data_IF_860150801951
#
_entry.id   IF_860150801951
#
_cell.length_a   1.000
_cell.length_b   1.000
_cell.length_c   1.000
_cell.angle_alpha   90.00
_cell.angle_beta   90.00
_cell.angle_gamma   90.00
#
_symmetry.space_group_name_H-M   'P 1'
#
loop_
_entity.id
_entity.type
_entity.pdbx_description
1 polymer ?
#
# COMPACT_ATOMS: atom_id res chain seq x y z
N UNK A 1 -4.86 -3.90 6.17
CA UNK A 1 -5.05 -5.13 5.36
C UNK A 1 -3.64 -4.70 4.19
N UNK A 2 -4.03 -4.07 3.34
CA UNK A 2 -3.24 -4.22 2.15
C UNK A 2 -2.19 -3.65 2.20
N UNK A 3 -1.41 -2.46 3.19
CA UNK A 3 -0.53 -1.86 3.33
C UNK A 3 0.44 -2.69 4.49
N UNK A 4 -0.17 -3.36 5.35
CA UNK A 4 0.67 -4.57 6.48
C UNK A 4 1.34 -6.27 5.56
N UNK A 5 -0.31 -6.10 4.43
CA UNK A 5 0.81 -7.38 3.35
C UNK A 5 1.69 -7.19 2.19
N UNK A 6 1.91 -5.53 1.91
CA UNK A 6 3.12 -5.38 1.31
C UNK A 6 3.89 -4.73 2.40
N UNK A 7 4.13 -5.08 3.68
CA UNK A 7 5.24 -4.89 4.18
C UNK A 7 5.60 -3.30 4.78
N UNK A 8 4.82 -2.21 4.06
CA UNK A 8 4.64 -0.67 4.41
C UNK A 8 5.16 -0.28 5.56
N UNK A 9 5.78 0.07 6.36
CA UNK A 9 6.51 0.71 7.52
C UNK A 9 5.88 2.26 7.73
N UNK A 10 5.13 2.14 8.48
CA UNK A 10 4.17 3.00 8.73
C UNK A 10 4.77 4.50 9.55
N UNK A 11 6.08 4.44 9.81
CA UNK A 11 6.77 5.41 10.46
C UNK A 11 6.55 5.73 11.73
N UNK A 12 5.82 4.88 12.54
CA UNK A 12 4.73 4.87 13.89
C UNK A 12 4.90 3.85 14.62
N UNK A 13 4.85 3.78 15.67
CA UNK A 13 4.69 2.57 16.31
C UNK A 13 3.23 2.58 16.85
N UNK A 14 2.78 0.87 16.35
CA UNK A 14 1.61 1.09 16.75
C UNK A 14 1.24 0.40 17.95
N UNK A 15 2.04 -0.82 18.42
CA UNK A 15 1.71 -1.78 19.78
C UNK A 15 3.30 -1.60 19.98
N UNK A 16 4.23 -1.09 20.93
CA UNK A 16 5.50 -1.65 20.98
C UNK A 16 5.93 -2.86 21.40
N UNK A 17 7.03 -3.56 20.43
CA UNK A 17 7.67 -2.98 20.07
C UNK A 17 7.27 -3.05 18.24
N UNK A 18 5.98 -3.14 17.66
CA UNK A 18 5.30 -3.38 16.53
C UNK A 18 5.05 -2.41 16.04
N UNK A 19 5.26 -2.02 14.42
CA UNK A 19 5.32 -0.98 13.42
C UNK A 19 4.16 -1.24 12.44
N UNK A 20 3.21 -1.19 12.63
CA UNK A 20 1.67 -2.01 11.58
C UNK A 20 0.83 -0.68 11.66
N UNK A 21 0.22 -0.99 10.16
CA UNK A 21 -0.91 0.35 9.87
C UNK A 21 -1.88 -0.56 11.03
N UNK A 22 -2.53 0.56 11.73
CA UNK A 22 -4.02 0.39 12.33
C UNK A 22 -5.00 1.22 11.67
N UNK A 23 -6.03 1.37 11.73
CA UNK A 23 -7.02 1.94 10.52
C UNK A 23 -7.24 3.29 11.28
N UNK A 24 -6.94 4.06 12.35
CA UNK A 24 -6.57 5.09 13.08
C UNK A 24 -5.56 6.34 12.53
N UNK A 25 -4.90 5.30 11.40
CA UNK A 25 -3.52 5.59 10.97
C UNK A 25 -3.61 6.53 9.35
N UNK A 26 -4.59 6.16 8.98
CA UNK A 26 -5.31 6.04 7.78
C UNK A 26 -6.29 7.85 7.41
N UNK A 27 -5.72 8.32 7.95
CA UNK A 27 -6.07 10.47 8.12
C UNK A 27 -5.52 11.27 7.30
N UNK A 28 -5.02 10.41 5.90
CA UNK A 28 -4.87 11.48 4.71
C UNK A 28 -5.48 11.37 4.10
N UNK A 29 -5.82 12.63 3.23
CA UNK A 29 -6.93 12.88 1.97
C UNK A 29 -8.04 13.38 2.91
N UNK A 30 -8.66 12.56 3.73
CA UNK A 30 -10.44 13.19 3.77
C UNK A 30 -10.17 12.41 5.82
N UNK A 31 -10.12 13.58 6.95
CA UNK A 31 -10.77 13.54 7.84
C UNK A 31 -11.52 12.04 8.64
N UNK A 32 -10.73 11.34 9.28
CA UNK A 32 -11.45 9.69 10.11
C UNK A 32 -12.68 10.26 10.24
N UNK A 33 -12.86 11.56 11.17
CA UNK A 33 -14.58 11.64 11.55
C UNK A 33 -15.65 11.84 10.10
N UNK A 34 -14.82 11.95 9.18
CA UNK A 34 -15.90 11.94 8.23
C UNK A 34 -15.77 10.52 7.33
N UNK A 35 -14.96 9.98 7.24
CA UNK A 35 -14.96 8.55 6.62
C UNK A 35 -15.97 7.91 7.58
N UNK A 36 -15.65 8.01 8.87
CA UNK A 36 -16.88 7.34 9.75
C UNK A 36 -18.23 7.49 9.57
N UNK A 37 -18.71 8.54 8.69
CA UNK A 37 -19.85 9.03 8.24
C UNK A 37 -20.47 8.63 7.17
N UNK A 38 -19.65 8.81 5.90
CA UNK A 38 -19.88 8.66 4.96
C UNK A 38 -19.19 7.87 4.10
N UNK A 39 -18.18 7.14 4.73
CA UNK A 39 -17.58 6.16 4.31
C UNK A 39 -15.83 7.29 3.02
N UNK A 40 -15.92 6.20 2.07
CA UNK A 40 -15.02 7.18 0.66
C UNK A 40 -15.09 6.35 -0.52
N UNK A 41 -14.72 6.92 -1.26
CA UNK A 41 -15.03 6.89 -2.80
C UNK A 41 -13.94 6.38 -3.32
N UNK A 42 -14.50 5.61 -4.63
CA UNK A 42 -13.13 4.83 -5.00
C UNK A 42 -11.53 5.63 -5.43
N UNK A 43 -11.85 7.10 -5.80
CA UNK A 43 -10.77 7.88 -6.02
C UNK A 43 -10.24 8.52 -4.32
N UNK A 44 -11.09 8.61 -3.35
CA UNK A 44 -10.24 8.85 -2.03
C UNK A 44 -9.65 7.28 -1.56
N UNK A 45 -10.14 6.11 -2.14
CA UNK A 45 -9.35 5.50 -1.76
C UNK A 45 -7.51 5.45 -2.60
N UNK A 46 -7.83 5.52 -3.81
CA UNK A 46 -6.39 5.79 -4.25
C UNK A 46 -5.48 6.85 -3.66
N UNK A 47 -6.39 8.10 -3.34
CA UNK A 47 -5.24 8.57 -2.32
C UNK A 47 -4.81 8.57 -1.79
N UNK A 48 -6.03 7.62 -0.45
CA UNK A 48 -5.36 7.24 0.48
C UNK A 48 -4.11 6.07 0.50
N UNK A 49 -4.22 5.28 -0.33
CA UNK A 49 -3.46 4.38 -0.62
C UNK A 49 -1.79 5.03 -0.99
N UNK A 50 -2.03 5.95 -2.05
CA UNK A 50 -0.71 6.86 -2.84
C UNK A 50 0.12 7.69 -1.62
N UNK A 51 -0.74 8.49 -0.58
CA UNK A 51 -0.57 8.86 0.26
C UNK A 51 0.28 7.93 1.57
N UNK A 52 -0.13 6.43 1.29
CA UNK A 52 0.67 5.66 2.40
C UNK A 52 1.49 5.07 1.33
N UNK A 53 2.45 5.20 0.63
CA UNK A 53 3.15 5.01 -0.36
C UNK A 53 3.42 3.71 -1.03
N UNK A 54 1.93 3.50 -1.36
CA UNK A 54 1.48 3.06 -2.82
C UNK A 54 1.30 3.82 -3.86
N UNK A 55 1.76 2.72 -5.24
CA UNK A 55 1.37 2.85 -6.68
C UNK A 55 -0.08 2.57 -6.72
N UNK A 56 -0.74 3.16 -7.35
CA UNK A 56 -2.35 2.59 -7.79
C UNK A 56 -2.79 2.86 -9.18
N UNK A 57 -3.42 1.78 -9.76
CA UNK A 57 -3.98 1.89 -10.96
C UNK A 57 -5.65 1.81 -10.60
N UNK A 58 -6.19 2.76 -11.29
CA UNK A 58 -8.01 2.47 -10.30
C UNK A 58 -8.07 2.35 -12.05
N UNK A 59 -9.11 1.07 -12.31
CA UNK A 59 -10.50 0.76 -12.89
C UNK A 59 -11.16 0.60 -13.18
N UNK A 60 -12.10 1.64 -13.27
CA UNK A 60 -13.96 1.94 -13.25
C UNK A 60 -14.38 0.86 -13.87
N UNK A 61 -15.49 0.42 -13.57
CA UNK A 61 -16.48 -0.84 -14.40
C UNK A 61 -16.65 0.32 -15.68
N UNK A 62 -16.95 -0.97 -16.48
CA UNK A 62 -17.52 -1.37 -17.53
C UNK A 62 -18.50 -2.14 -18.16
N UNK A 63 -19.79 -2.48 -18.95
CA UNK A 63 -20.47 -3.31 -19.34
C UNK A 63 -19.87 -3.95 -20.60
N UNK A 64 -18.82 -3.59 -20.88
CA UNK A 64 -18.33 -4.15 -22.40
C UNK A 64 -17.86 -5.37 -21.61
N UNK A 65 -17.69 -6.49 -22.57
CA UNK A 65 -17.23 -7.99 -22.61
C UNK A 65 -15.80 -7.70 -22.47
N UNK A 66 -15.19 -7.12 -22.87
CA UNK A 66 -13.56 -6.70 -22.87
C UNK A 66 -13.03 -6.42 -21.40
N UNK A 67 -13.91 -5.51 -20.90
CA UNK A 67 -13.54 -5.42 -19.70
C UNK A 67 -13.82 -6.52 -18.70
N UNK A 68 -14.37 -7.52 -18.37
CA UNK A 68 -14.68 -8.77 -18.03
C UNK A 68 -13.52 -9.46 -18.48
N UNK A 69 -13.13 -10.18 -19.71
CA UNK A 69 -11.58 -10.06 -19.91
C UNK A 69 -10.71 -9.43 -19.33
N UNK A 70 -9.91 -7.95 -19.48
CA UNK A 70 -9.21 -7.59 -18.82
C UNK A 70 -9.27 -8.10 -16.94
N UNK A 71 -10.25 -8.05 -16.80
CA UNK A 71 -10.88 -8.09 -15.38
C UNK A 71 -9.99 -9.44 -14.71
N UNK A 72 -10.62 -10.48 -15.58
CA UNK A 72 -9.90 -12.03 -15.55
C UNK A 72 -8.56 -11.98 -15.29
N UNK A 73 -7.84 -11.45 -16.75
CA UNK A 73 -6.22 -11.23 -16.84
C UNK A 73 -5.95 -10.57 -15.39
N UNK A 74 -6.62 -9.81 -14.95
CA UNK A 74 -5.49 -9.13 -14.14
C UNK A 74 -5.55 -9.43 -12.83
N UNK A 75 -6.74 -10.69 -12.40
CA UNK A 75 -7.07 -11.05 -11.76
C UNK A 75 -6.27 -12.38 -11.38
N UNK A 76 -5.94 -13.01 -12.47
CA UNK A 76 -5.11 -14.35 -12.69
C UNK A 76 -3.66 -13.60 -12.88
N UNK A 77 -2.70 -12.69 -13.13
CA UNK A 77 -1.63 -12.52 -13.06
C UNK A 77 -1.36 -11.43 -11.51
N UNK A 78 -2.16 -10.71 -10.37
CA UNK A 78 -2.28 -10.31 -9.03
C UNK A 78 -2.37 -11.82 -8.38
N UNK A 79 -3.09 -12.67 -8.55
CA UNK A 79 -2.87 -13.87 -7.85
C UNK A 79 -2.18 -14.51 -7.70
N UNK A 80 -1.10 -14.45 -8.88
CA UNK A 80 0.50 -15.44 -9.07
C UNK A 80 1.73 -14.58 -8.39
N UNK A 81 1.01 -13.35 -7.78
CA UNK A 81 2.67 -12.96 -7.39
C UNK A 81 2.17 -12.13 -6.15
N UNK A 82 2.97 -11.88 -5.28
CA UNK A 82 3.05 -11.58 -3.31
C UNK A 82 2.86 -9.57 -3.32
N UNK A 83 3.66 -9.40 -4.42
CA UNK A 83 4.07 -7.88 -4.43
C UNK A 83 2.71 -6.86 -5.05
N UNK A 84 1.38 -7.60 -5.07
CA UNK A 84 0.35 -7.06 -5.36
C UNK A 84 -0.87 -7.24 -5.08
N UNK A 85 -1.79 -6.41 -4.68
CA UNK A 85 -2.83 -6.70 -3.93
C UNK A 85 -4.53 -6.14 -4.80
N UNK A 86 -5.02 -7.01 -5.27
CA UNK A 86 -6.26 -5.99 -5.81
C UNK A 86 -7.19 -5.73 -4.69
N UNK A 87 -8.39 -4.71 -4.89
CA UNK A 87 -8.85 -4.60 -4.01
C UNK A 87 -9.81 -4.09 -4.62
N UNK A 88 -11.70 -4.25 -4.64
CA UNK A 88 -12.69 -4.28 -5.42
C UNK A 88 -13.65 -3.18 -4.69
N UNK A 89 -14.07 -2.23 -5.27
CA UNK A 89 -15.48 -1.45 -4.59
C UNK A 89 -16.56 -1.70 -5.55
N UNK A 90 -17.63 -2.08 -5.13
CA UNK A 90 -18.62 -3.09 -5.35
C UNK A 90 -19.91 -2.94 -4.51
N UNK A 91 -21.19 -2.85 -5.22
CA UNK A 91 -22.88 -2.75 -4.26
C UNK A 91 -23.07 -4.26 -3.95
N UNK A 92 -22.87 -4.13 -2.15
CA UNK A 92 -23.85 -5.39 -1.54
C UNK A 92 -24.78 -6.31 -2.28
N UNK A 93 -25.96 -5.33 -3.01
CA UNK A 93 -26.98 -5.67 -3.63
C UNK A 93 -27.09 -6.60 -4.47
N UNK A 94 -26.35 -6.29 -5.12
CA UNK A 94 -25.63 -7.42 -6.63
C UNK A 94 -25.83 -8.73 -6.21
N UNK A 95 -25.29 -8.91 -4.78
CA UNK A 95 -24.53 -9.91 -4.27
C UNK A 95 -25.55 -11.03 -3.33
N UNK A 96 -27.00 -10.13 -3.84
CA UNK A 96 -28.17 -10.68 -2.59
C UNK A 96 -27.30 -10.09 -0.79
N UNK A 97 -26.50 -9.32 -0.75
CA UNK A 97 -25.92 -9.25 0.68
C UNK A 97 -26.64 -7.60 1.14
N UNK A 98 -26.88 -7.68 2.58
CA UNK A 98 -27.37 -6.01 3.04
C UNK A 98 -26.35 -5.26 2.99
N UNK A 99 -26.86 -4.02 2.47
CA UNK A 99 -26.24 -2.17 2.69
C UNK A 99 -26.22 -2.42 0.95
N UNK A 100 -25.13 -0.81 1.20
CA UNK A 100 -24.90 -0.89 -0.42
C UNK A 100 -23.21 -0.49 -0.61
N UNK A 101 -22.74 0.05 -1.15
CA UNK A 101 -20.93 0.24 -1.24
C UNK A 101 -20.56 -0.58 -0.44
N UNK A 102 -19.37 -1.30 -1.00
CA UNK A 102 -18.49 -1.88 0.30
C UNK A 102 -17.12 -1.96 -0.70
N UNK A 103 -15.97 -1.82 0.24
CA UNK A 103 -14.66 -1.96 -0.36
C UNK A 103 -13.99 -3.89 0.27
N UNK A 104 -13.17 -4.45 -0.47
CA UNK A 104 -12.77 -5.54 0.09
C UNK A 104 -11.26 -6.00 -0.64
N UNK A 105 -10.62 -6.35 -0.26
CA UNK A 105 -9.48 -7.09 -1.14
C UNK A 105 -9.53 -8.77 -1.60
N UNK A 106 -9.32 -9.12 -2.78
CA UNK A 106 -9.54 -10.18 -3.10
C UNK A 106 -7.93 -11.13 -2.34
N UNK A 107 -8.71 -12.22 -2.12
CA UNK A 107 -7.44 -13.26 -1.61
C UNK A 107 -7.12 -14.61 -2.89
N UNK A 108 -8.29 -14.90 -3.28
CA UNK A 108 -8.02 -16.16 -4.38
C UNK A 108 -8.82 -16.04 -5.74
N UNK A 109 -8.53 -16.92 -6.56
CA UNK A 109 -8.74 -16.70 -7.68
C UNK A 109 -9.52 -18.65 -7.97
N UNK A 110 -10.07 -19.05 -8.45
CA UNK A 110 -10.68 -20.43 -8.67
C UNK A 110 -10.83 -20.65 -10.17
N UNK A 111 -10.02 -20.86 -11.03
CA UNK A 111 -10.22 -20.75 -12.79
C UNK A 111 -11.24 -21.87 -13.31
N UNK A 112 -11.43 -22.84 -12.80
CA UNK A 112 -12.62 -24.15 -13.13
C UNK A 112 -14.08 -23.12 -13.23
N UNK A 113 -14.17 -22.88 -11.99
CA UNK A 113 -16.04 -21.94 -11.43
C UNK A 113 -15.61 -20.66 -11.97
N UNK A 114 -14.39 -20.34 -12.41
CA UNK A 114 -14.58 -18.44 -12.58
C UNK A 114 -14.92 -18.07 -11.44
N UNK A 115 -14.17 -18.06 -10.33
CA UNK A 115 -15.01 -17.49 -8.97
C UNK A 115 -13.98 -16.56 -8.39
N UNK A 116 -13.94 -15.85 -7.75
CA UNK A 116 -13.10 -14.93 -6.52
C UNK A 116 -13.46 -14.94 -5.67
N UNK A 117 -12.84 -15.22 -4.46
CA UNK A 117 -12.26 -14.92 -2.94
C UNK A 117 -12.52 -13.55 -2.21
N UNK A 118 -13.50 -13.26 -1.88
CA UNK A 118 -13.63 -11.80 -1.47
C UNK A 118 -13.57 -11.79 0.29
N UNK A 119 -12.51 -10.97 0.63
CA UNK A 119 -11.80 -11.37 2.20
C UNK A 119 -12.78 -9.48 2.43
N UNK A 120 -13.88 -10.26 2.82
CA UNK A 120 -14.89 -9.17 3.48
C UNK A 120 -14.44 -8.47 4.79
N UNK A 121 -14.18 -7.15 4.98
CA UNK A 121 -13.80 -6.64 6.13
C UNK A 121 -14.91 -6.13 6.91
N UNK A 122 -16.08 -6.51 6.67
CA UNK A 122 -17.12 -6.17 7.69
C UNK A 122 -17.69 -7.90 8.55
N UNK A 123 -16.54 -8.42 8.84
CA UNK A 123 -16.67 -9.62 9.79
C UNK A 123 -17.82 -9.71 10.13
N UNK A 124 -18.35 -8.80 11.25
CA UNK A 124 -19.64 -8.97 11.86
C UNK A 124 -20.67 -9.50 10.84
N UNK A 125 -20.68 -8.97 9.42
CA UNK A 125 -21.64 -9.55 9.20
C UNK A 125 -21.51 -10.56 7.69
N UNK A 126 -20.66 -10.65 7.13
CA UNK A 126 -19.83 -11.82 6.33
C UNK A 126 -18.59 -12.65 6.61
N UNK A 127 -18.47 -13.59 6.40
CA UNK A 127 -17.52 -14.01 6.00
C UNK A 127 -16.81 -14.36 4.74
N UNK A 128 -15.56 -14.44 4.72
CA UNK A 128 -15.21 -14.57 3.44
C UNK A 128 -15.70 -15.62 2.53
N UNK A 129 -16.08 -15.24 1.54
CA UNK A 129 -17.16 -15.69 0.14
C UNK A 129 -16.42 -16.04 -1.29
N UNK A 130 -17.15 -17.06 -1.76
CA UNK A 130 -16.98 -16.78 -3.25
C UNK A 130 -17.72 -16.52 -4.29
N UNK A 131 -17.26 -15.28 -5.20
CA UNK A 131 -18.14 -14.85 -5.96
C UNK A 131 -17.89 -15.25 -7.27
N UNK A 132 -18.93 -15.29 -8.53
CA UNK A 132 -18.49 -15.49 -9.86
C UNK A 132 -18.09 -13.92 -10.33
N UNK A 133 -17.15 -14.02 -11.27
CA UNK A 133 -16.44 -13.29 -11.77
C UNK A 133 -17.30 -12.06 -12.34
N UNK A 134 -18.26 -12.55 -12.85
CA UNK A 134 -19.41 -11.94 -13.96
C UNK A 134 -19.90 -11.03 -13.02
N UNK A 135 -20.79 -11.49 -11.45
CA UNK A 135 -21.30 -11.35 -10.55
C UNK A 135 -20.68 -9.67 -10.01
N UNK A 136 -19.57 -10.20 -9.71
CA UNK A 136 -18.74 -9.12 -8.90
C UNK A 136 -18.35 -8.00 -9.80
N UNK A 137 -18.27 -8.19 -11.11
CA UNK A 137 -18.19 -7.42 -12.66
C UNK A 137 -19.58 -5.99 -12.32
N UNK A 138 -20.51 -6.71 -12.26
CA UNK A 138 -21.95 -6.34 -12.69
C UNK A 138 -22.35 -5.90 -11.08
N UNK A 139 -21.68 -6.11 -9.94
CA UNK A 139 -21.68 -5.00 -8.99
C UNK A 139 -21.14 -3.99 -8.83
N UNK A 140 -20.00 -3.97 -9.11
CA UNK A 140 -19.29 -2.95 -9.71
C UNK A 140 -20.07 -1.84 -10.81
N UNK A 141 -20.57 -2.05 -11.51
CA UNK A 141 -21.56 -1.22 -12.33
C UNK A 141 -22.32 -0.33 -11.93
N UNK A 142 -22.50 -0.55 -10.36
CA UNK A 142 -23.17 0.34 -9.38
C UNK A 142 -22.81 1.63 -9.64
N UNK A 143 -23.49 2.60 -10.12
CA UNK A 143 -23.01 4.20 -9.68
C UNK A 143 -22.76 4.52 -8.37
N UNK A 144 -21.70 5.33 -7.96
CA UNK A 144 -21.94 5.55 -6.57
C UNK A 144 -22.00 6.95 -6.31
N UNK A 145 -23.17 7.28 -5.84
CA UNK A 145 -24.27 8.35 -6.10
C UNK A 145 -23.13 9.94 -5.38
N UNK A 146 -22.32 9.68 -4.65
CA UNK A 146 -21.24 10.80 -4.07
C UNK A 146 -20.60 11.36 -5.62
N UNK A 147 -20.03 10.46 -6.65
CA UNK A 147 -19.23 10.47 -7.54
C UNK A 147 -19.68 10.81 -9.18
N UNK A 148 -21.32 10.28 -9.16
CA UNK A 148 -21.82 10.20 -10.49
C UNK A 148 -20.60 8.92 -11.31
N UNK A 149 -20.27 8.49 -10.91
CA UNK A 149 -19.17 7.50 -11.30
C UNK A 149 -19.32 6.04 -11.15
N UNK A 150 -19.06 4.93 -11.98
CA UNK A 150 -19.15 3.81 -11.82
C UNK A 150 -18.41 3.20 -10.58
N UNK A 151 -18.60 2.29 -9.63
CA UNK A 151 -17.30 1.54 -9.03
C UNK A 151 -16.20 1.14 -10.02
N UNK A 152 -15.47 -0.29 -9.15
CA UNK A 152 -14.70 -0.79 -9.84
C UNK A 152 -13.25 -1.69 -8.70
N UNK A 153 -12.19 -1.39 -9.15
CA UNK A 153 -11.48 -1.87 -8.81
C UNK A 153 -10.20 -1.25 -8.42
N UNK A 154 -9.05 -1.05 -7.71
CA UNK A 154 -7.68 -0.91 -7.80
C UNK A 154 -6.82 -2.04 -7.39
N UNK A 155 -5.89 -1.91 -8.44
CA UNK A 155 -4.39 -2.67 -8.75
C UNK A 155 -3.03 -2.40 -7.29
N UNK A 156 -3.27 -2.60 -6.42
CA UNK A 156 -2.18 -1.87 -5.39
C UNK A 156 -0.68 -2.55 -5.36
N UNK A 157 0.13 -1.67 -5.12
CA UNK A 157 1.75 -2.35 -5.22
C UNK A 157 2.22 -1.48 -4.46
N UNK A 158 4.22 -2.06 -3.86
CA UNK A 158 4.40 -0.52 -3.10
C UNK A 158 4.79 0.21 -4.28
N UNK A 159 5.07 1.21 -4.20
CA UNK A 159 5.77 2.98 -4.91
C UNK A 159 7.47 2.04 -5.23
N UNK A 160 8.11 1.79 -6.64
CA UNK A 160 9.26 1.84 -6.80
C UNK A 160 10.09 3.04 -6.30
N UNK A 161 11.36 2.99 -5.32
CA UNK A 161 12.04 4.18 -4.85
C UNK A 161 11.24 4.34 -3.73
N UNK A 162 10.10 3.44 -3.00
CA UNK A 162 9.61 4.12 -1.74
C UNK A 162 10.07 2.99 -0.51
N UNK A 163 10.83 1.31 -0.99
CA UNK A 163 11.70 0.97 -0.10
C UNK A 163 12.53 1.94 0.68
N UNK A 164 12.45 2.24 1.96
CA UNK A 164 13.69 2.96 3.02
C UNK A 164 14.37 2.18 2.44
N UNK A 165 15.16 2.98 1.33
CA UNK A 165 16.93 2.68 1.48
C UNK A 165 17.21 3.34 2.66
N UNK A 166 16.65 3.08 3.98
CA UNK A 166 17.22 3.34 5.47
C UNK A 166 17.82 1.97 5.38
N UNK A 167 19.42 1.76 4.82
CA UNK A 167 20.20 0.67 5.32
C UNK A 167 20.86 0.78 6.47
N UNK A 168 21.12 2.03 7.19
CA UNK A 168 21.72 2.66 8.05
C UNK A 168 20.87 3.90 8.59
N UNK A 169 20.73 3.80 9.82
CA UNK A 169 20.18 4.34 11.57
C UNK A 169 21.13 4.62 12.02
N UNK A 170 21.26 6.22 12.32
CA UNK A 170 22.15 6.28 13.60
C UNK A 170 21.12 5.89 14.92
N UNK A 171 22.07 5.49 15.75
CA UNK A 171 21.58 4.93 17.03
C UNK A 171 21.07 5.96 18.08
N UNK A 172 19.98 5.85 18.43
CA UNK A 172 19.08 7.32 18.78
C UNK A 172 19.71 7.57 20.39
N UNK A 173 21.24 7.19 21.09
CA UNK A 173 21.66 7.16 21.86
C UNK A 173 23.43 7.96 21.50
N UNK A 174 23.26 9.18 20.95
CA UNK A 174 24.57 9.59 20.46
C UNK A 174 25.22 10.10 21.27
N UNK A 175 25.41 9.98 23.01
CA UNK A 175 25.79 10.41 23.64
C UNK A 175 26.79 11.78 23.35
N UNK A 176 26.61 12.87 24.26
CA UNK A 176 27.49 13.76 23.78
C UNK A 176 29.10 13.74 23.96
N UNK A 177 29.26 12.70 24.62
CA UNK A 177 30.47 11.64 25.18
C UNK A 177 31.53 11.04 23.65
N UNK A 178 30.28 10.92 22.91
CA UNK A 178 31.00 10.43 21.58
C UNK A 178 31.82 11.65 20.53
N UNK A 179 32.40 12.17 21.27
CA UNK A 179 33.51 13.68 20.72
C UNK A 179 33.84 13.79 19.03
N UNK A 180 33.22 12.81 18.18
CA UNK A 180 33.81 12.59 16.92
C UNK A 180 32.41 12.32 15.70
N UNK A 181 31.20 12.60 16.50
CA UNK A 181 30.42 12.84 15.85
C UNK A 181 29.35 14.33 15.00
N UNK A 182 30.42 15.39 15.57
CA UNK A 182 30.41 16.67 15.03
C UNK A 182 31.50 16.96 14.11
N UNK A 183 32.70 16.33 14.07
CA UNK A 183 33.58 16.63 13.12
C UNK A 183 33.07 15.77 11.57
N UNK A 184 32.29 14.12 11.71
CA UNK A 184 31.87 13.30 10.84
C UNK A 184 30.59 13.70 10.14
N UNK A 185 29.85 14.09 11.00
CA UNK A 185 28.78 15.01 10.59
C UNK A 185 28.88 16.40 9.29
N UNK A 186 29.91 17.16 10.06
CA UNK A 186 30.80 17.96 8.42
C UNK A 186 31.38 17.09 7.26
N UNK A 187 31.95 16.14 7.19
CA UNK A 187 32.21 15.00 6.26
C UNK A 187 31.54 14.78 5.53
N UNK A 188 30.16 14.46 6.03
CA UNK A 188 29.30 14.03 5.30
C UNK A 188 28.33 15.49 4.69
N UNK A 189 28.35 16.65 5.22
CA UNK A 189 28.27 17.53 4.81
C UNK A 189 28.68 18.13 3.37
N UNK A 190 29.81 17.87 3.88
CA UNK A 190 30.80 17.82 2.35
C UNK A 190 30.82 16.99 1.27
N UNK A 191 30.30 15.76 1.61
CA UNK A 191 30.25 15.24 0.59
C UNK A 191 28.90 14.86 -0.34
N UNK A 192 27.67 15.47 0.37
CA UNK A 192 26.79 15.66 0.35
C UNK A 192 26.75 17.11 -1.20
N UNK A 193 27.55 18.57 -0.52
CA UNK A 193 27.88 18.96 -1.51
C UNK A 193 28.66 19.31 -2.70
N UNK A 194 29.32 17.56 -3.14
CA UNK A 194 29.21 17.51 -4.19
C UNK A 194 28.23 17.62 -5.30
N UNK A 195 29.04 16.97 -6.73
CA UNK A 195 27.88 16.82 -7.44
C UNK A 195 27.32 15.52 -7.73
N UNK A 196 26.08 15.36 -7.91
CA UNK A 196 25.36 14.47 -8.10
C UNK A 196 25.47 13.44 -9.52
N UNK A 197 26.06 11.97 -9.31
CA UNK A 197 26.21 11.37 -10.57
C UNK A 197 24.84 11.60 -11.11
N UNK A 198 25.10 11.24 -12.32
CA UNK A 198 23.86 10.83 -13.49
C UNK A 198 23.67 9.65 -13.54
N UNK A 199 23.86 8.43 -12.95
CA UNK A 199 23.21 7.31 -12.57
C UNK A 199 22.52 7.09 -11.47
N UNK A 200 21.63 6.90 -11.25
CA UNK A 200 20.93 6.99 -9.98
C UNK A 200 21.18 5.77 -8.98
N UNK A 201 21.47 4.90 -9.17
CA UNK A 201 21.78 3.29 -8.75
C UNK A 201 23.11 3.59 -8.24
N UNK A 202 23.99 3.85 -9.04
CA UNK A 202 25.50 4.14 -8.42
C UNK A 202 25.53 5.15 -7.72
N UNK A 203 24.98 6.20 -7.94
CA UNK A 203 24.65 7.56 -6.66
C UNK A 203 24.03 6.81 -5.70
N UNK A 204 23.25 6.09 -5.55
CA UNK A 204 22.32 4.94 -4.61
C UNK A 204 23.87 4.73 -3.58
N UNK A 205 24.23 3.67 -4.37
CA UNK A 205 25.38 2.65 -3.63
C UNK A 205 26.56 3.20 -3.17
N UNK A 206 27.14 4.70 -3.82
CA UNK A 206 28.09 5.72 -3.52
C UNK A 206 27.71 6.22 -2.23
N UNK A 207 26.46 6.76 -1.97
CA UNK A 207 25.97 7.36 -0.71
C UNK A 207 25.90 6.42 0.75
N UNK A 208 25.63 5.29 0.22
CA UNK A 208 25.40 3.73 1.47
C UNK A 208 26.79 3.97 1.75
N UNK A 209 27.95 3.45 0.85
CA UNK A 209 29.09 3.55 1.12
C UNK A 209 29.58 4.45 1.91
N UNK A 210 29.56 5.62 1.60
CA UNK A 210 30.15 7.11 2.18
C UNK A 210 29.18 7.44 3.85
N UNK A 211 28.00 6.94 4.00
CA UNK A 211 27.38 7.22 4.79
C UNK A 211 27.99 6.26 5.76
N UNK A 212 27.97 4.92 5.41
CA UNK A 212 28.48 3.70 6.31
C UNK A 212 30.12 3.88 7.00
N UNK A 213 31.13 4.54 5.54
CA UNK A 213 32.33 4.59 6.66
C UNK A 213 31.91 5.67 7.35
N UNK A 214 31.22 7.27 7.39
CA UNK A 214 31.51 8.20 8.14
C UNK A 214 31.10 8.11 9.17
N UNK A 215 29.91 7.01 9.47
CA UNK A 215 28.75 6.97 10.72
C UNK A 215 29.15 5.35 11.34
N UNK A 216 30.53 4.26 10.77
CA UNK A 216 30.77 3.79 11.26
C UNK A 216 30.70 3.84 13.01
N UNK A 217 30.16 2.81 13.56
CA UNK A 217 30.02 2.78 14.95
C UNK A 217 28.75 3.70 15.47
N UNK A 218 28.11 4.38 14.70
CA UNK A 218 26.99 5.08 15.09
C UNK A 218 25.68 4.53 14.36
N UNK A 219 26.17 4.08 13.32
CA UNK A 219 24.94 3.25 12.76
C UNK A 219 24.88 1.78 13.67
N UNK A 220 23.46 1.67 13.46
CA UNK A 220 22.63 -0.14 13.79
C UNK A 220 22.72 -0.60 12.29
N UNK A 221 23.09 -1.87 11.93
CA UNK A 221 22.22 -2.70 10.95
C UNK A 221 21.33 -3.02 11.40
N UNK A 222 19.85 -2.61 10.96
CA UNK A 222 18.92 -3.91 10.84
C UNK A 222 19.18 -5.26 10.46
N UNK A 223 19.75 -6.29 10.83
CA UNK A 223 19.47 -7.51 10.71
C UNK A 223 18.02 -7.95 10.52
N UNK A 224 17.15 -8.14 8.86
CA UNK A 224 16.33 -8.53 8.50
C UNK A 224 16.05 -10.15 9.07
N UNK A 225 16.60 -10.87 9.78
CA UNK A 225 16.16 -11.86 10.36
C UNK A 225 16.27 -11.96 11.85
N UNK A 226 15.24 -11.78 12.30
CA UNK A 226 13.98 -12.06 13.08
C UNK A 226 13.01 -11.44 13.31
#
# INVERSE_FOLDING_TARGET
>A
MVLNALEVDPGRVWKSPWRFYHESMLDCCVPLDDIKKTGITLSQFACLAECNKLYTEVKYANSKSEFLNILRENVKQCMAIDDTILVVSYNRQVLGQTGAGHFSPLGAYHEESDQILIMDVARFKYPPHWVPLTILRDAMLSIDTTTGKPRGYLILKLRSHVQQLALLRLQGDISAYKTLFAPRLKEWEQFLAEEALSNQELEFETVCAVFTAIFMGYIVFHDFSE
#
